data_IF_086723133469
#
_entry.id   IF_086723133469
#
_cell.length_a   1.000
_cell.length_b   1.000
_cell.length_c   1.000
_cell.angle_alpha   90.00
_cell.angle_beta   90.00
_cell.angle_gamma   90.00
#
_symmetry.space_group_name_H-M   'P 1'
#
loop_
_entity.id
_entity.type
_entity.pdbx_description
1 polymer ?
#
# COMPACT_ATOMS: atom_id res chain seq x y z
N UNK A 1 32.68 81.05 19.00
CA UNK A 1 31.64 80.47 19.18
C UNK A 1 30.94 80.05 17.46
N UNK A 2 31.23 78.75 17.22
CA UNK A 2 30.16 78.16 15.91
C UNK A 2 30.01 76.75 15.88
N UNK A 3 28.65 76.45 16.74
CA UNK A 3 28.06 75.37 16.73
C UNK A 3 27.96 74.78 15.01
N UNK A 4 28.49 73.19 15.00
CA UNK A 4 27.94 72.95 13.59
C UNK A 4 26.66 71.68 14.27
N UNK A 5 25.64 71.59 13.72
CA UNK A 5 25.18 70.99 13.12
C UNK A 5 25.22 69.45 12.38
N UNK A 6 25.40 68.56 13.18
CA UNK A 6 25.64 67.16 12.25
C UNK A 6 24.18 66.74 12.18
N UNK A 7 23.59 66.51 10.77
CA UNK A 7 22.72 66.02 9.93
C UNK A 7 23.19 64.74 9.99
N UNK A 8 22.42 63.74 10.41
CA UNK A 8 22.32 61.83 10.63
C UNK A 8 21.09 61.52 9.62
N UNK A 9 21.88 61.06 8.35
CA UNK A 9 21.30 60.84 7.10
C UNK A 9 20.97 59.22 7.93
N UNK A 10 19.87 58.61 8.22
CA UNK A 10 19.48 57.27 8.64
C UNK A 10 18.99 56.44 7.23
N UNK A 11 19.74 55.77 6.53
CA UNK A 11 19.39 55.02 5.53
C UNK A 11 18.91 53.42 6.52
N UNK A 12 17.66 53.16 5.69
CA UNK A 12 16.55 52.37 5.78
C UNK A 12 16.79 51.66 5.03
N UNK A 13 17.95 50.81 5.31
CA UNK A 13 18.04 48.90 4.37
C UNK A 13 17.03 48.57 5.01
N UNK A 14 15.69 48.26 3.51
CA UNK A 14 14.98 47.11 3.42
C UNK A 14 15.38 46.07 3.23
N UNK A 15 15.64 45.24 4.00
CA UNK A 15 16.05 43.79 3.86
C UNK A 15 15.02 42.91 3.52
N UNK A 16 14.45 42.94 2.01
CA UNK A 16 13.19 41.96 2.20
C UNK A 16 13.99 40.14 2.87
N UNK A 17 13.18 39.96 3.80
CA UNK A 17 13.83 38.78 4.66
C UNK A 17 13.22 37.56 3.12
N UNK A 18 13.62 36.90 2.59
CA UNK A 18 13.01 35.33 2.07
C UNK A 18 13.28 34.66 3.64
N UNK A 19 11.67 35.10 3.95
CA UNK A 19 11.48 33.79 4.71
C UNK A 19 11.53 32.42 3.47
N UNK A 20 12.30 31.80 3.61
CA UNK A 20 12.76 30.20 3.23
C UNK A 20 12.74 29.29 4.83
N UNK A 21 11.33 29.38 5.16
CA UNK A 21 11.54 28.16 6.56
C UNK A 21 11.98 26.97 5.50
N UNK A 22 13.09 26.84 5.73
CA UNK A 22 13.73 25.31 6.26
C UNK A 22 13.33 25.04 7.23
N UNK A 23 12.25 24.04 6.84
CA UNK A 23 11.96 22.60 7.81
C UNK A 23 13.10 22.57 8.62
N UNK A 24 13.89 22.52 9.72
CA UNK A 24 14.21 21.81 10.22
C UNK A 24 14.05 20.37 10.57
N UNK A 25 14.06 19.57 9.60
CA UNK A 25 13.73 18.44 9.66
C UNK A 25 14.73 17.99 10.97
N UNK A 26 14.35 17.35 12.04
CA UNK A 26 14.90 16.43 12.99
C UNK A 26 16.05 15.89 12.59
N UNK A 27 17.42 15.54 12.79
CA UNK A 27 18.22 14.42 12.48
C UNK A 27 17.61 12.99 12.52
N UNK A 28 16.94 12.30 11.39
CA UNK A 28 16.78 11.13 11.47
C UNK A 28 17.39 10.29 11.74
N UNK A 29 16.89 8.78 12.88
CA UNK A 29 17.95 8.07 13.57
C UNK A 29 18.96 7.38 12.40
N UNK A 30 19.74 7.01 12.93
CA UNK A 30 20.21 6.43 11.46
C UNK A 30 19.98 4.83 11.63
N UNK A 31 19.46 4.19 12.63
CA UNK A 31 18.45 3.32 12.98
C UNK A 31 17.06 3.48 12.80
N UNK A 32 16.10 2.87 11.31
CA UNK A 32 15.09 3.04 11.78
C UNK A 32 14.32 1.65 12.09
N UNK A 33 12.76 1.19 12.53
CA UNK A 33 12.48 -0.11 12.96
C UNK A 33 10.98 -0.05 12.05
N UNK A 34 10.41 -1.19 11.53
CA UNK A 34 9.37 -1.39 10.67
C UNK A 34 9.01 -2.62 11.10
N UNK A 35 7.86 -2.23 11.02
CA UNK A 35 6.77 -3.81 10.88
C UNK A 35 6.03 -3.72 9.72
N UNK A 36 6.01 -5.42 8.88
CA UNK A 36 5.83 -5.25 7.72
C UNK A 36 5.33 -6.90 7.39
N UNK A 37 4.38 -6.98 6.55
CA UNK A 37 4.28 -8.38 5.94
C UNK A 37 4.23 -8.25 4.38
N UNK A 38 4.82 -10.25 4.29
CA UNK A 38 4.85 -10.02 3.17
C UNK A 38 3.60 -10.57 2.09
N UNK A 39 3.39 -10.37 0.87
CA UNK A 39 2.00 -10.29 0.47
C UNK A 39 1.89 -12.09 0.51
N UNK A 40 2.69 -12.88 1.00
CA UNK A 40 2.68 -14.40 1.55
C UNK A 40 1.75 -14.97 2.79
N UNK A 41 1.94 -13.92 3.93
CA UNK A 41 1.37 -13.84 4.94
C UNK A 41 2.25 -13.89 6.00
N UNK A 42 3.67 -13.65 5.64
CA UNK A 42 4.75 -13.30 6.64
C UNK A 42 4.75 -11.95 7.52
N UNK A 43 4.66 -12.64 9.02
CA UNK A 43 4.54 -10.89 9.75
C UNK A 43 6.32 -10.55 10.11
N UNK A 44 6.59 -9.65 9.90
CA UNK A 44 8.08 -9.62 10.03
C UNK A 44 8.47 -8.28 10.88
N UNK A 45 9.09 -7.81 11.85
CA UNK A 45 10.44 -6.59 12.22
C UNK A 45 11.48 -6.67 11.03
N UNK A 46 11.40 -5.42 10.89
CA UNK A 46 12.86 -4.56 9.94
C UNK A 46 13.23 -3.72 10.99
N UNK A 47 14.50 -3.69 10.80
CA UNK A 47 15.71 -2.32 10.96
C UNK A 47 16.48 -1.93 9.98
N UNK A 48 16.57 -1.12 9.37
CA UNK A 48 17.04 -0.35 8.80
C UNK A 48 18.42 0.23 9.03
N UNK A 49 19.55 -0.08 9.16
CA UNK A 49 20.80 0.63 9.57
C UNK A 49 21.10 1.74 8.31
N UNK A 50 20.96 2.68 8.23
CA UNK A 50 21.49 3.74 7.11
C UNK A 50 22.94 3.81 6.91
N UNK A 51 23.70 4.09 8.10
CA UNK A 51 25.32 3.68 8.69
C UNK A 51 25.87 2.89 8.14
N UNK A 52 25.22 1.90 8.57
CA UNK A 52 25.90 0.45 8.39
C UNK A 52 25.33 -0.16 6.74
N UNK A 53 24.54 0.60 6.27
CA UNK A 53 24.16 -0.11 4.89
C UNK A 53 23.81 -1.92 5.24
N UNK A 54 22.87 -1.85 6.53
CA UNK A 54 21.79 -3.25 6.35
C UNK A 54 20.64 -2.58 7.19
N UNK A 55 19.80 -4.09 6.36
CA UNK A 55 18.83 -4.51 6.67
C UNK A 55 19.16 -5.58 7.57
N UNK A 56 18.36 -5.63 9.35
CA UNK A 56 18.11 -6.48 9.61
C UNK A 56 16.68 -7.26 9.97
N UNK A 57 16.28 -8.06 10.17
CA UNK A 57 14.71 -9.01 10.00
C UNK A 57 14.80 -9.90 11.05
N UNK A 58 13.70 -9.90 11.38
CA UNK A 58 12.60 -11.09 11.76
C UNK A 58 11.56 -11.43 11.69
N UNK A 59 11.45 -12.71 10.90
CA UNK A 59 10.35 -13.49 10.50
C UNK A 59 9.70 -14.05 11.77
N UNK A 60 8.14 -13.54 12.19
CA UNK A 60 7.66 -14.73 13.09
C UNK A 60 6.92 -15.44 12.87
N UNK A 61 6.44 -15.37 11.35
CA UNK A 61 5.96 -16.69 10.63
C UNK A 61 6.29 -17.90 10.54
N UNK A 62 7.96 -17.99 10.17
CA UNK A 62 8.88 -18.64 9.99
C UNK A 62 9.45 -19.14 11.33
N UNK A 63 9.81 -17.91 12.24
CA UNK A 63 10.76 -18.27 13.20
C UNK A 63 12.34 -17.56 12.31
N UNK A 64 12.47 -17.08 11.59
CA UNK A 64 13.89 -16.35 10.79
C UNK A 64 14.01 -15.03 11.47
N UNK A 65 15.45 -15.15 11.32
CA UNK A 65 16.18 -14.20 11.47
C UNK A 65 17.36 -13.52 10.52
N UNK A 66 17.74 -12.10 9.99
CA UNK A 66 19.22 -12.51 9.06
C UNK A 66 19.46 -10.74 9.34
N UNK A 67 20.42 -10.86 8.82
CA UNK A 67 20.99 -9.25 8.15
C UNK A 67 21.56 -9.85 6.77
N UNK A 68 20.83 -8.37 6.17
CA UNK A 68 21.44 -8.60 5.06
C UNK A 68 22.01 -6.98 4.16
N UNK A 69 23.03 -7.19 3.37
CA UNK A 69 23.38 -5.82 3.25
C UNK A 69 22.79 -5.17 1.68
N UNK A 70 22.88 -3.34 1.72
CA UNK A 70 22.30 -3.03 0.69
C UNK A 70 22.94 -1.95 0.21
N UNK A 71 22.66 -1.29 -1.11
CA UNK A 71 23.24 0.33 -1.57
C UNK A 71 22.22 0.85 -1.80
N UNK A 72 22.37 1.90 -1.54
CA UNK A 72 21.54 2.88 -2.47
C UNK A 72 21.99 3.36 -3.84
N UNK A 73 20.84 3.33 -4.59
CA UNK A 73 20.51 3.60 -6.32
C UNK A 73 20.75 5.41 -6.05
N UNK A 74 20.97 5.56 -7.37
CA UNK A 74 21.00 7.04 -7.91
C UNK A 74 19.81 7.46 -7.58
N UNK A 75 18.77 7.12 -7.68
CA UNK A 75 17.03 7.10 -7.49
C UNK A 75 16.41 6.91 -6.40
N UNK A 76 17.43 6.24 -5.40
CA UNK A 76 16.81 6.68 -3.83
C UNK A 76 16.57 4.88 -3.55
N UNK A 77 15.68 4.52 -4.72
CA UNK A 77 15.60 3.08 -4.29
C UNK A 77 17.12 2.20 -3.89
N UNK A 78 16.78 0.99 -2.99
CA UNK A 78 17.97 0.43 -2.69
C UNK A 78 18.08 -1.20 -3.79
N UNK A 79 19.35 -1.69 -3.74
CA UNK A 79 19.54 -3.11 -3.99
C UNK A 79 19.90 -3.48 -2.79
N UNK A 80 19.19 -5.18 -2.26
CA UNK A 80 19.37 -5.79 -1.58
C UNK A 80 20.00 -6.89 -1.96
N UNK A 81 21.39 -7.28 -1.22
CA UNK A 81 21.80 -8.22 -1.87
C UNK A 81 21.58 -9.61 -0.68
N UNK A 82 20.74 -10.74 -0.90
CA UNK A 82 19.96 -11.66 -0.28
C UNK A 82 21.23 -12.54 0.33
N UNK A 83 21.50 -13.74 0.94
CA UNK A 83 22.07 -14.64 1.34
C UNK A 83 22.11 -15.70 0.28
N UNK A 84 21.19 -15.62 -0.78
CA UNK A 84 21.35 -16.40 -1.50
C UNK A 84 21.90 -16.22 -2.81
N UNK A 85 22.00 -14.93 -3.21
CA UNK A 85 22.78 -14.29 -4.14
C UNK A 85 21.49 -13.48 -4.78
N UNK A 86 20.40 -13.40 -4.41
CA UNK A 86 19.17 -12.81 -5.32
C UNK A 86 19.73 -11.09 -5.31
N UNK A 87 19.73 -10.35 -6.37
CA UNK A 87 19.22 -8.68 -6.03
C UNK A 87 17.60 -8.40 -5.68
N UNK A 88 17.69 -7.82 -5.10
CA UNK A 88 16.21 -7.46 -4.83
C UNK A 88 16.22 -6.00 -4.67
N UNK A 89 14.87 -5.04 -4.75
CA UNK A 89 14.87 -3.82 -4.96
C UNK A 89 14.04 -3.66 -4.09
N UNK A 90 14.26 -2.36 -3.52
CA UNK A 90 13.40 -1.94 -1.92
C UNK A 90 13.29 -0.51 -2.31
N UNK A 91 12.20 0.26 -1.23
CA UNK A 91 12.25 2.00 -1.28
C UNK A 91 11.98 2.27 -0.18
N UNK A 92 12.12 3.24 0.85
CA UNK A 92 11.65 3.50 1.58
C UNK A 92 11.81 5.01 1.58
N UNK A 93 10.52 5.24 1.96
CA UNK A 93 10.19 6.90 2.52
C UNK A 93 10.33 6.92 4.16
N UNK A 94 11.35 7.28 4.52
CA UNK A 94 11.82 7.37 5.93
C UNK A 94 11.62 7.83 7.13
N UNK A 95 10.61 6.81 8.38
CA UNK A 95 9.63 7.35 8.97
C UNK A 95 8.38 7.19 8.79
N UNK A 96 7.79 6.75 7.55
CA UNK A 96 6.64 6.25 6.78
C UNK A 96 6.51 4.65 6.78
N UNK A 97 7.10 4.46 5.38
CA UNK A 97 6.58 3.00 4.74
C UNK A 97 7.76 2.85 4.22
N UNK A 98 8.29 1.37 4.15
CA UNK A 98 9.22 0.37 3.22
C UNK A 98 8.82 0.03 2.18
N UNK A 99 8.98 -0.67 1.56
CA UNK A 99 8.71 -1.58 0.34
C UNK A 99 10.34 -2.42 -0.10
N UNK A 100 9.47 -3.91 0.05
CA UNK A 100 10.86 -4.70 -0.17
C UNK A 100 10.61 -5.86 -1.13
N UNK A 101 11.04 -6.07 -2.03
CA UNK A 101 11.25 -7.62 -2.80
C UNK A 101 11.51 -8.78 -2.01
N UNK A 102 10.97 -9.48 -1.92
CA UNK A 102 11.74 -10.99 -1.18
C UNK A 102 11.31 -11.92 -2.24
N UNK A 103 12.27 -12.85 -2.39
CA UNK A 103 12.55 -13.62 -3.10
C UNK A 103 12.39 -15.06 -1.75
N UNK A 104 11.90 -16.37 -2.29
CA UNK A 104 11.44 -17.13 -1.42
C UNK A 104 11.20 -17.36 -0.62
N UNK A 105 9.99 -16.44 -0.33
CA UNK A 105 9.33 -16.10 0.49
C UNK A 105 8.20 -17.14 0.65
N UNK A 106 7.22 -17.06 2.19
CA UNK A 106 6.13 -18.42 2.63
C UNK A 106 6.82 -19.71 2.73
N UNK A 107 5.76 -20.56 3.86
CA UNK A 107 6.05 -21.67 3.69
C UNK A 107 6.68 -22.85 3.36
N UNK A 108 7.25 -23.00 2.06
CA UNK A 108 7.68 -23.67 1.26
C UNK A 108 8.89 -22.93 0.82
N UNK A 109 8.92 -21.52 1.04
CA UNK A 109 10.04 -20.50 0.47
C UNK A 109 10.61 -21.09 -0.84
N UNK A 110 9.33 -20.86 -1.67
CA UNK A 110 9.59 -21.29 -3.55
C UNK A 110 8.76 -19.70 -4.07
N UNK A 111 8.32 -19.24 -3.41
CA UNK A 111 7.39 -17.82 -3.82
C UNK A 111 7.79 -16.42 -3.34
N UNK A 112 8.04 -15.74 -4.59
CA UNK A 112 8.15 -14.68 -4.74
C UNK A 112 7.01 -13.84 -3.70
N UNK A 113 7.31 -12.40 -3.17
CA UNK A 113 6.55 -11.82 -2.66
C UNK A 113 6.73 -10.09 -2.17
N UNK A 114 6.20 -9.42 -2.41
CA UNK A 114 5.96 -7.87 -2.05
C UNK A 114 5.89 -7.91 -0.39
N UNK A 115 7.37 -7.41 0.47
CA UNK A 115 6.72 -6.66 1.65
C UNK A 115 6.51 -5.26 1.44
N UNK A 116 5.44 -5.18 2.13
CA UNK A 116 5.40 -4.03 2.75
C UNK A 116 5.16 -3.41 4.38
N UNK A 117 5.93 -2.68 4.75
CA UNK A 117 6.08 -2.32 5.83
C UNK A 117 5.83 -0.88 6.34
N UNK A 118 5.87 -0.60 7.82
CA UNK A 118 4.85 0.81 8.22
C UNK A 118 6.21 0.94 9.36
N UNK A 119 6.91 2.53 9.46
CA UNK A 119 7.39 2.85 10.75
C UNK A 119 6.69 2.19 12.26
N UNK A 120 7.51 1.50 13.21
CA UNK A 120 7.45 0.86 14.23
C UNK A 120 7.26 1.64 15.19
N UNK A 121 6.40 2.41 15.66
CA UNK A 121 5.67 3.20 16.49
C UNK A 121 4.76 2.50 17.46
N UNK A 122 4.84 2.99 18.83
CA UNK A 122 4.33 2.19 19.98
C UNK A 122 2.55 2.29 20.06
N UNK A 123 2.31 1.04 19.94
CA UNK A 123 0.59 0.88 19.22
C UNK A 123 -0.66 1.46 19.81
N UNK A 124 -0.82 2.81 19.12
CA UNK A 124 -2.27 3.12 19.82
C UNK A 124 -3.18 2.90 19.02
N UNK A 125 -4.42 2.55 19.57
CA UNK A 125 -6.11 2.65 18.96
C UNK A 125 -6.14 3.81 18.07
N UNK A 126 -6.18 5.10 18.71
CA UNK A 126 -6.53 6.27 18.08
C UNK A 126 -6.68 6.75 16.71
N UNK A 127 -4.95 6.33 15.94
CA UNK A 127 -4.94 6.40 14.15
C UNK A 127 -6.26 5.79 14.10
N UNK A 128 -7.17 5.09 14.53
CA UNK A 128 -7.89 3.99 13.76
C UNK A 128 -9.39 3.70 14.59
N UNK A 129 -9.51 4.22 15.72
CA UNK A 129 -11.05 4.21 16.44
C UNK A 129 -11.79 5.17 15.63
N UNK A 130 -12.86 5.33 15.68
CA UNK A 130 -13.93 6.03 14.62
C UNK A 130 -13.47 5.93 13.36
N UNK A 131 -12.99 5.35 12.80
CA UNK A 131 -12.57 5.53 11.46
C UNK A 131 -12.95 4.36 10.53
N UNK A 132 -13.20 4.87 9.03
CA UNK A 132 -13.45 3.70 7.87
C UNK A 132 -12.31 3.72 6.92
N UNK A 133 -11.76 3.18 6.33
CA UNK A 133 -10.56 2.94 5.54
C UNK A 133 -11.43 2.27 4.28
N UNK A 134 -10.83 2.50 2.85
CA UNK A 134 -10.94 1.62 1.91
C UNK A 134 -9.48 0.60 2.27
N UNK A 135 -9.73 -0.62 1.35
CA UNK A 135 -8.61 -1.47 1.64
C UNK A 135 -8.17 -2.13 0.38
N UNK A 136 -7.19 -2.95 -0.15
CA UNK A 136 -7.01 -3.48 -0.93
C UNK A 136 -5.84 -5.07 -0.63
N UNK A 137 -6.47 -5.88 -0.95
CA UNK A 137 -6.16 -7.31 -0.27
C UNK A 137 -5.30 -7.89 -1.36
N UNK A 138 -3.88 -8.03 -0.98
CA UNK A 138 -3.09 -9.31 -2.19
C UNK A 138 -2.93 -10.45 -1.47
N UNK A 139 -2.69 -11.59 -2.07
CA UNK A 139 -2.71 -12.96 -1.73
C UNK A 139 -1.97 -13.63 -2.73
N UNK A 140 -0.92 -13.78 -2.62
CA UNK A 140 -0.02 -14.53 -3.82
C UNK A 140 -0.01 -15.72 -3.50
N UNK A 141 -0.50 -17.04 -2.91
CA UNK A 141 -0.47 -18.04 -2.69
C UNK A 141 -1.67 -18.88 -3.43
N UNK A 142 -2.96 -18.12 -2.86
CA UNK A 142 -4.35 -17.99 -2.98
C UNK A 142 -4.62 -17.73 -4.22
N UNK A 143 -4.18 -16.55 -5.09
CA UNK A 143 -4.50 -15.38 -5.96
C UNK A 143 -6.26 -14.76 -5.78
N UNK A 144 -5.80 -14.41 -4.59
CA UNK A 144 -7.19 -13.46 -3.79
C UNK A 144 -6.84 -12.22 -3.58
N UNK A 145 -6.92 -11.44 -5.09
CA UNK A 145 -7.45 -9.94 -5.21
C UNK A 145 -8.38 -9.83 -4.10
N UNK A 146 -8.22 -8.75 -3.77
CA UNK A 146 -9.78 -8.18 -2.93
C UNK A 146 -9.78 -6.45 -3.10
N UNK A 147 -10.97 -6.46 -2.75
CA UNK A 147 -11.04 -4.67 -2.36
C UNK A 147 -12.47 -4.25 -1.84
N UNK A 148 -11.97 -3.68 -0.97
CA UNK A 148 -13.41 -3.14 0.32
C UNK A 148 -13.07 -2.49 0.77
N UNK A 149 -13.99 -2.23 2.19
CA UNK A 149 -14.17 -1.26 3.21
C UNK A 149 -14.21 -1.94 4.27
N UNK A 150 -13.34 -1.56 5.38
CA UNK A 150 -13.21 -1.23 6.68
C UNK A 150 -13.94 -0.31 7.51
N UNK A 151 -14.74 -0.78 8.76
CA UNK A 151 -14.61 0.28 9.78
C UNK A 151 -14.63 -0.35 11.36
N UNK A 152 -13.43 0.80 12.12
CA UNK A 152 -12.73 0.62 13.40
C UNK A 152 -14.04 1.15 14.43
N UNK A 153 -14.90 1.25 15.34
CA UNK A 153 -15.30 1.81 16.03
C UNK A 153 -14.46 2.34 17.32
N UNK A 154 -15.07 2.55 18.01
CA UNK A 154 -14.19 3.55 19.31
C UNK A 154 -13.82 2.97 20.49
N UNK A 155 -14.23 1.17 20.28
CA UNK A 155 -13.71 0.55 21.15
C UNK A 155 -12.66 -0.80 20.28
N UNK A 156 -12.24 -0.68 19.15
CA UNK A 156 -11.65 -1.23 18.35
C UNK A 156 -12.18 -2.73 17.73
N UNK A 157 -13.65 -2.39 17.89
CA UNK A 157 -14.16 -3.71 16.97
C UNK A 157 -14.29 -3.81 15.07
N UNK A 158 -13.90 -4.18 14.90
CA UNK A 158 -13.96 -4.37 13.00
C UNK A 158 -15.33 -4.72 12.81
N UNK A 159 -15.76 -3.96 11.47
CA UNK A 159 -16.55 -4.28 10.82
C UNK A 159 -15.95 -4.05 9.18
N UNK A 160 -16.69 -5.20 8.80
CA UNK A 160 -16.62 -5.23 7.02
C UNK A 160 -17.80 -4.22 6.49
N UNK A 161 -17.49 -3.70 5.67
CA UNK A 161 -18.97 -2.49 4.91
C UNK A 161 -19.08 -2.95 3.77
N UNK A 162 -18.09 -4.05 2.84
CA UNK A 162 -18.65 -4.87 1.65
C UNK A 162 -17.10 -5.12 0.80
N UNK A 163 -16.92 -6.19 0.32
CA UNK A 163 -16.07 -6.17 -0.65
C UNK A 163 -16.23 -6.47 -1.53
N UNK A 164 -14.83 -6.78 -2.84
CA UNK A 164 -15.01 -7.08 -3.98
C UNK A 164 -13.70 -8.18 -4.14
N UNK A 165 -13.92 -9.33 -4.14
CA UNK A 165 -13.49 -10.40 -4.39
C UNK A 165 -12.75 -10.52 -5.90
N UNK A 166 -11.55 -10.79 -6.09
CA UNK A 166 -10.88 -11.37 -7.61
C UNK A 166 -11.56 -12.34 -7.79
N UNK A 167 -12.14 -12.77 -8.71
CA UNK A 167 -12.50 -13.77 -9.53
C UNK A 167 -13.81 -14.91 -8.55
N UNK A 168 -14.19 -14.11 -7.86
CA UNK A 168 -15.18 -14.60 -7.03
C UNK A 168 -16.52 -14.08 -7.11
N UNK A 169 -17.46 -14.05 -8.05
CA UNK A 169 -18.66 -13.20 -8.04
C UNK A 169 -19.36 -13.81 -6.62
N UNK A 170 -19.55 -14.08 -5.46
CA UNK A 170 -20.38 -13.68 -4.64
C UNK A 170 -21.68 -13.14 -4.05
N UNK A 171 -22.82 -13.18 -4.39
CA UNK A 171 -23.71 -12.27 -4.14
C UNK A 171 -24.27 -11.91 -3.16
N UNK A 172 -22.99 -12.28 -2.19
CA UNK A 172 -22.74 -11.40 -0.49
C UNK A 172 -22.25 -10.07 -0.99
N UNK A 173 -21.19 -9.75 -1.91
CA UNK A 173 -20.46 -8.55 -2.34
C UNK A 173 -20.38 -7.21 -2.00
N UNK A 174 -21.76 -7.10 -1.36
CA UNK A 174 -22.07 -5.86 -0.87
C UNK A 174 -23.20 -6.13 0.27
N UNK A 175 -23.57 -7.11 0.79
CA UNK A 175 -24.01 -6.86 1.94
C UNK A 175 -22.70 -7.62 3.49
N UNK A 176 -23.09 -6.04 4.20
CA UNK A 176 -22.35 -5.75 5.30
C UNK A 176 -22.32 -7.31 6.08
N UNK A 177 -20.99 -7.84 5.74
CA UNK A 177 -20.80 -9.43 6.53
C UNK A 177 -20.08 -8.74 7.65
N UNK A 178 -20.79 -8.64 9.17
CA UNK A 178 -20.15 -8.20 10.53
C UNK A 178 -18.88 -9.76 10.48
N UNK A 179 -17.81 -9.25 10.35
CA UNK A 179 -16.62 -10.47 10.96
C UNK A 179 -17.51 -10.55 12.17
N UNK A 180 -17.58 -12.17 13.02
CA UNK A 180 -17.96 -12.66 13.98
C UNK A 180 -16.75 -11.38 14.80
N UNK A 181 -17.84 -10.70 15.88
CA UNK A 181 -16.87 -9.81 16.77
C UNK A 181 -15.02 -10.16 16.82
N UNK A 182 -14.77 -9.35 15.87
CA UNK A 182 -13.21 -9.28 15.83
C UNK A 182 -12.96 -7.81 16.71
N UNK A 183 -12.28 -7.79 17.61
CA UNK A 183 -11.70 -6.61 18.31
C UNK A 183 -10.06 -6.69 17.71
N UNK A 184 -9.56 -5.80 17.67
CA UNK A 184 -8.21 -5.35 17.94
C UNK A 184 -7.60 -5.04 19.12
N UNK A 185 -6.70 -6.26 19.34
CA UNK A 185 -6.09 -6.18 21.31
C UNK A 185 -4.53 -6.06 20.59
N UNK A 186 -4.29 -5.08 21.14
CA UNK A 186 -3.11 -4.65 22.01
C UNK A 186 -1.85 -6.32 22.17
N UNK A 187 -0.79 -6.44 21.29
CA UNK A 187 0.24 -7.15 21.24
C UNK A 187 0.94 -7.05 22.63
N UNK A 188 1.19 -7.46 23.62
CA UNK A 188 1.79 -7.32 25.45
C UNK A 188 3.32 -6.71 24.99
N UNK A 189 4.22 -6.84 23.73
CA UNK A 189 4.91 -5.93 22.99
C UNK A 189 4.76 -4.58 22.92
N UNK A 190 3.17 -4.20 22.60
CA UNK A 190 3.22 -2.99 22.37
C UNK A 190 3.73 -2.37 21.41
N UNK A 191 4.04 -3.16 20.45
CA UNK A 191 4.27 -2.66 18.89
C UNK A 191 3.30 -3.51 17.93
N UNK A 192 2.41 -3.59 18.04
CA UNK A 192 1.79 -4.48 16.93
C UNK A 192 0.40 -4.57 17.55
N UNK A 193 -0.86 -5.02 16.80
CA UNK A 193 -2.44 -5.63 17.69
C UNK A 193 -2.55 -6.86 17.39
N UNK A 194 -3.17 -7.31 17.81
CA UNK A 194 -3.60 -8.67 17.04
C UNK A 194 -5.48 -8.65 16.78
N UNK A 195 -5.84 -9.67 16.19
CA UNK A 195 -7.43 -10.08 16.21
C UNK A 195 -7.15 -11.08 15.79
N UNK A 196 -8.26 -11.48 16.65
CA UNK A 196 -8.55 -13.41 17.04
C UNK A 196 -9.78 -13.68 15.85
N UNK A 197 -9.36 -14.73 15.02
CA UNK A 197 -10.43 -14.93 14.21
C UNK A 197 -10.37 -16.69 14.45
N UNK A 198 -11.68 -16.89 14.11
CA UNK A 198 -11.65 -18.09 13.72
C UNK A 198 -10.74 -19.10 13.20
N UNK A 199 -10.01 -18.39 12.17
CA UNK A 199 -9.25 -19.10 11.46
C UNK A 199 -7.82 -19.34 11.94
N UNK A 200 -7.20 -18.36 13.26
CA UNK A 200 -5.83 -18.08 13.33
C UNK A 200 -6.01 -16.34 14.22
N UNK A 201 -4.89 -15.77 14.53
CA UNK A 201 -4.67 -14.28 14.95
C UNK A 201 -4.00 -13.88 13.33
N UNK A 202 -4.72 -12.39 13.22
CA UNK A 202 -4.64 -11.63 12.41
C UNK A 202 -3.18 -10.77 12.93
N UNK A 203 -2.22 -10.25 12.49
CA UNK A 203 -1.39 -9.02 12.89
C UNK A 203 -1.95 -8.01 12.33
N UNK A 204 -2.00 -6.69 13.05
CA UNK A 204 -2.78 -5.78 13.08
C UNK A 204 -1.54 -4.20 12.94
N UNK A 205 -1.45 -3.79 12.39
CA UNK A 205 -0.16 -2.52 12.62
C UNK A 205 -0.44 -0.87 11.69
N UNK A 206 0.11 -0.06 11.82
CA UNK A 206 -0.30 1.01 10.88
C UNK A 206 1.10 2.33 11.26
N UNK A 207 0.30 3.07 10.34
CA UNK A 207 1.13 4.59 10.64
C UNK A 207 0.30 5.41 11.54
N UNK A 208 1.33 6.64 12.31
CA UNK A 208 0.11 7.76 13.25
C UNK A 208 -0.76 7.86 12.36
N UNK A 209 -0.54 7.95 10.81
CA UNK A 209 -1.98 8.85 10.41
C UNK A 209 -2.49 8.30 9.56
N UNK A 210 -2.45 6.63 9.91
CA UNK A 210 -3.52 5.85 9.64
C UNK A 210 -3.92 4.51 8.21
N UNK A 211 -2.08 4.72 8.06
CA UNK A 211 -1.86 3.45 6.82
C UNK A 211 -2.14 2.48 7.76
N UNK A 212 -3.29 1.21 7.44
CA UNK A 212 -3.65 0.56 8.13
C UNK A 212 -2.96 -1.13 7.21
N UNK A 213 -2.29 -1.87 8.02
CA UNK A 213 -1.90 -3.09 7.22
C UNK A 213 -2.56 -4.46 8.18
N UNK A 214 -3.20 -5.38 7.45
CA UNK A 214 -2.85 -6.22 8.13
C UNK A 214 -1.95 -7.59 7.86
N UNK A 215 -1.71 -8.46 8.68
CA UNK A 215 -0.99 -9.53 7.90
C UNK A 215 -2.09 -10.81 8.41
N UNK A 216 -2.44 -11.04 7.03
CA UNK A 216 -3.59 -12.59 7.46
C UNK A 216 -3.22 -13.75 7.52
N UNK A 217 -1.64 -14.19 7.63
CA UNK A 217 -0.87 -15.37 7.47
C UNK A 217 -1.13 -16.29 5.94
N UNK A 218 -1.69 -15.45 5.19
CA UNK A 218 -1.77 -16.22 3.85
C UNK A 218 -1.83 -14.75 2.99
N UNK A 219 -1.60 -13.59 3.36
CA UNK A 219 -1.80 -12.14 2.35
C UNK A 219 -1.20 -11.12 3.00
N UNK A 220 -1.78 -9.88 2.58
CA UNK A 220 -1.48 -8.65 3.31
C UNK A 220 -3.05 -8.04 2.83
N UNK A 221 -3.35 -6.90 3.79
CA UNK A 221 -4.49 -6.23 3.48
C UNK A 221 -3.95 -4.78 3.64
N UNK A 222 -3.95 -3.82 2.92
CA UNK A 222 -3.65 -2.63 3.13
C UNK A 222 -4.40 -1.52 3.10
N UNK A 223 -4.73 -0.41 3.80
CA UNK A 223 -5.95 0.48 4.48
C UNK A 223 -5.66 1.30 4.56
N UNK A 224 -6.03 2.34 3.80
CA UNK A 224 -5.93 3.81 3.23
C UNK A 224 -7.85 4.32 4.06
N UNK A 225 -7.55 5.70 5.49
CA UNK A 225 -8.57 6.31 5.40
C UNK A 225 -9.43 6.82 4.42
N UNK A 226 -10.25 6.82 4.61
CA UNK A 226 -11.65 7.03 3.31
C UNK A 226 -11.31 8.44 3.50
N UNK A 227 -11.41 9.11 1.90
CA UNK A 227 -11.74 10.52 2.05
C UNK A 227 -12.72 10.87 1.92
N UNK A 228 -13.36 12.04 2.00
CA UNK A 228 -14.28 12.81 2.18
C UNK A 228 -14.83 13.38 1.22
N UNK A 229 -14.09 13.07 0.09
CA UNK A 229 -14.17 13.60 -1.55
C UNK A 229 -14.54 12.43 -1.96
N UNK A 230 -15.13 12.44 -2.91
CA UNK A 230 -15.62 11.44 -4.19
C UNK A 230 -15.13 11.85 -5.32
N UNK A 231 -13.64 12.71 -5.65
CA UNK A 231 -13.40 13.34 -6.60
C UNK A 231 -12.12 13.17 -6.67
N UNK A 232 -11.19 13.12 -7.26
CA UNK A 232 -9.85 13.07 -7.51
C UNK A 232 -9.18 14.38 -6.94
N UNK A 233 -8.48 14.73 -6.45
CA UNK A 233 -7.87 15.25 -5.35
C UNK A 233 -6.21 15.96 -6.21
N UNK A 234 -5.80 16.99 -7.03
CA UNK A 234 -4.67 17.09 -7.57
C UNK A 234 -3.22 17.12 -6.70
N UNK A 235 -3.78 17.20 -5.44
CA UNK A 235 -2.29 17.10 -4.30
C UNK A 235 -1.86 15.67 -4.29
N UNK A 236 -2.50 14.88 -5.08
CA UNK A 236 -2.30 12.99 -5.13
C UNK A 236 -1.42 13.50 -6.93
N UNK A 237 -1.38 14.50 -7.21
CA UNK A 237 -0.52 13.99 -8.71
C UNK A 237 1.26 14.02 -8.16
N UNK A 238 1.58 13.57 -8.70
CA UNK A 238 2.84 13.70 -8.66
C UNK A 238 3.66 12.05 -9.82
N UNK A 239 5.17 12.05 -9.47
CA UNK A 239 5.64 11.00 -9.57
C UNK A 239 5.82 9.81 -8.58
N UNK A 240 5.39 8.88 -8.20
CA UNK A 240 5.72 8.02 -7.19
C UNK A 240 6.64 6.81 -7.69
N UNK A 241 8.15 6.61 -6.62
CA UNK A 241 8.72 5.42 -7.01
C UNK A 241 7.65 4.16 -6.38
N UNK A 242 7.41 2.82 -7.18
CA UNK A 242 6.56 2.23 -6.84
C UNK A 242 7.33 0.24 -6.70
N UNK A 243 7.25 -0.50 -5.84
CA UNK A 243 7.67 -1.64 -5.63
C UNK A 243 6.76 -2.62 -6.29
N UNK A 244 6.36 -3.51 -7.27
CA UNK A 244 5.35 -3.75 -7.60
C UNK A 244 5.45 -5.52 -7.91
N UNK A 245 4.44 -6.57 -7.41
CA UNK A 245 4.05 -7.66 -8.02
C UNK A 245 3.19 -7.80 -9.28
N UNK A 246 4.08 -8.99 -9.98
CA UNK A 246 2.57 -8.92 -11.22
C UNK A 246 2.91 -10.52 -11.01
N UNK A 247 1.93 -10.49 -11.78
CA UNK A 247 1.20 -12.19 -11.58
C UNK A 247 0.21 -12.30 -13.54
N UNK A 248 0.67 -13.71 -13.88
CA UNK A 248 -0.30 -13.79 -14.80
C UNK A 248 -1.18 -14.84 -14.23
N UNK A 249 -2.57 -14.87 -14.18
CA UNK A 249 -3.74 -15.53 -13.81
C UNK A 249 -4.80 -15.81 -14.57
N UNK A 250 -5.54 -16.73 -14.87
CA UNK A 250 -6.86 -16.96 -15.11
C UNK A 250 -7.79 -17.15 -14.17
N UNK A 251 -9.42 -16.37 -14.78
CA UNK A 251 -10.64 -16.71 -13.93
C UNK A 251 -11.43 -18.02 -14.16
N UNK A 252 -11.56 -18.96 -13.53
CA UNK A 252 -12.14 -20.22 -13.63
C UNK A 252 -13.69 -19.94 -12.94
N UNK A 253 -14.58 -20.38 -13.20
CA UNK A 253 -15.71 -20.79 -12.57
C UNK A 253 -15.93 -21.43 -11.06
N UNK A 254 -14.86 -21.63 -10.74
CA UNK A 254 -14.50 -21.86 -9.48
C UNK A 254 -13.23 -21.46 -8.67
N UNK A 255 -13.19 -20.47 -9.09
CA UNK A 255 -11.91 -19.25 -8.94
C UNK A 255 -10.88 -19.11 -9.79
N UNK A 256 -9.87 -18.12 -8.85
CA UNK A 256 -8.55 -17.89 -9.87
C UNK A 256 -7.72 -19.01 -10.24
N UNK A 257 -7.27 -19.32 -11.24
CA UNK A 257 -6.13 -20.55 -11.52
C UNK A 257 -5.06 -19.33 -11.91
N UNK A 258 -3.91 -19.71 -11.15
CA UNK A 258 -2.58 -19.18 -11.22
C UNK A 258 -1.75 -19.58 -12.58
N UNK A 259 -1.30 -19.56 -14.00
CA UNK A 259 -0.69 -19.54 -14.27
C UNK A 259 0.85 -19.72 -14.91
N UNK A 260 1.09 -18.13 -14.59
CA UNK A 260 2.49 -17.77 -14.51
C UNK A 260 3.22 -17.79 -13.00
N UNK A 261 4.64 -17.66 -13.42
CA UNK A 261 5.37 -17.66 -12.17
C UNK A 261 5.32 -15.79 -11.89
N UNK A 262 4.95 -15.70 -10.40
CA UNK A 262 4.83 -14.14 -10.09
C UNK A 262 6.43 -13.71 -10.56
N UNK A 263 6.04 -12.49 -10.69
CA UNK A 263 7.33 -11.64 -10.37
C UNK A 263 7.08 -10.39 -9.60
N UNK A 264 8.17 -9.60 -9.44
CA UNK A 264 8.32 -7.98 -8.56
C UNK A 264 8.94 -7.22 -9.05
N UNK A 265 8.69 -6.24 -9.06
CA UNK A 265 9.60 -5.00 -9.54
C UNK A 265 9.35 -3.27 -9.35
N UNK A 266 10.86 -2.72 -10.02
CA UNK A 266 10.65 -1.20 -9.55
C UNK A 266 9.92 -1.39 -10.84
N UNK A 267 9.10 0.43 -10.43
CA UNK A 267 7.65 0.84 -10.98
C UNK A 267 8.05 2.37 -11.24
N UNK A 268 7.46 3.14 -12.02
CA UNK A 268 7.20 4.57 -11.79
C UNK A 268 5.60 4.86 -11.82
N UNK A 269 5.10 5.55 -10.64
CA UNK A 269 3.54 5.64 -11.41
C UNK A 269 3.50 7.28 -11.08
N UNK A 270 3.41 7.65 -12.39
CA UNK A 270 2.98 8.58 -12.71
C UNK A 270 1.38 9.55 -13.02
N UNK A 271 0.64 10.79 -12.29
CA UNK A 271 -0.29 11.03 -12.10
C UNK A 271 -0.65 12.44 -12.09
N UNK A 272 -1.02 12.79 -13.45
CA UNK A 272 -1.17 13.78 -13.79
C UNK A 272 -2.20 14.95 -12.55
N UNK A 273 -2.12 15.81 -13.00
CA UNK A 273 -3.36 16.68 -12.35
C UNK A 273 -4.45 16.88 -12.51
N UNK A 274 -4.67 15.79 -13.78
CA UNK A 274 -6.46 15.71 -14.19
C UNK A 274 -7.05 14.31 -13.82
N UNK A 275 -5.93 13.69 -13.01
CA UNK A 275 -6.02 12.43 -12.75
C UNK A 275 -5.53 11.21 -13.61
N UNK A 276 -4.85 11.66 -14.70
CA UNK A 276 -4.17 10.65 -15.73
C UNK A 276 -3.01 9.72 -14.79
N UNK A 277 -3.17 8.69 -14.93
CA UNK A 277 -2.38 7.98 -14.37
C UNK A 277 -1.91 6.52 -15.39
N UNK A 278 -0.13 6.86 -15.27
CA UNK A 278 0.56 5.61 -16.18
C UNK A 278 1.65 5.17 -14.88
N UNK A 279 1.72 3.35 -15.27
CA UNK A 279 2.75 2.85 -14.15
C UNK A 279 3.59 2.74 -15.32
N UNK A 280 4.77 2.60 -15.45
CA UNK A 280 5.70 1.94 -16.03
C UNK A 280 6.36 1.05 -15.37
N UNK A 281 7.33 -0.18 -16.20
CA UNK A 281 8.24 -0.82 -15.52
C UNK A 281 9.49 -0.19 -15.11
N UNK A 282 10.83 -0.63 -14.91
CA UNK A 282 12.26 -0.24 -15.24
C UNK A 282 12.29 -0.09 -16.42
N UNK A 283 11.89 -0.58 -17.46
CA UNK A 283 12.27 -0.63 -18.93
C UNK A 283 11.44 0.71 -19.83
N UNK A 284 10.55 1.26 -18.88
CA UNK A 284 10.14 2.23 -19.36
C UNK A 284 8.47 1.93 -20.41
N UNK A 285 8.26 0.44 -20.23
CA UNK A 285 6.78 -0.15 -20.84
C UNK A 285 5.99 0.33 -19.99
N UNK A 286 5.04 0.77 -20.26
CA UNK A 286 3.66 1.10 -19.79
C UNK A 286 2.97 -0.40 -19.55
N UNK A 287 2.90 -0.33 -18.23
CA UNK A 287 2.47 -1.72 -17.70
C UNK A 287 0.42 -1.39 -17.20
N UNK A 288 -0.05 -0.07 -17.31
CA UNK A 288 -1.08 0.17 -16.89
C UNK A 288 -1.23 2.04 -17.51
N UNK A 289 -2.32 2.08 -18.02
CA UNK A 289 -2.68 3.60 -17.87
C UNK A 289 -4.36 3.98 -18.31
N UNK A 290 -4.61 5.19 -17.11
CA UNK A 290 -5.96 5.43 -17.34
C UNK A 290 -5.98 6.21 -16.75
N UNK A 291 -7.35 7.27 -16.85
CA UNK A 291 -8.17 8.35 -16.06
C UNK A 291 -8.31 7.71 -14.79
N UNK A 292 -8.19 7.91 -13.52
CA UNK A 292 -8.85 8.22 -12.22
C UNK A 292 -10.11 8.51 -11.76
N UNK A 293 -11.60 7.75 -11.85
CA UNK A 293 -12.28 7.91 -12.01
C UNK A 293 -13.02 7.16 -10.11
N UNK A 294 -13.69 8.36 -9.66
CA UNK A 294 -14.25 7.24 -8.18
C UNK A 294 -15.06 6.00 -8.43
N UNK A 295 -15.05 5.33 -7.63
CA UNK A 295 -15.35 3.82 -7.55
C UNK A 295 -17.07 3.90 -7.19
N UNK A 296 -17.60 3.50 -8.05
CA UNK A 296 -19.06 4.28 -8.04
C UNK A 296 -19.61 3.45 -7.05
N UNK A 297 -20.85 4.18 -6.22
CA UNK A 297 -21.54 3.59 -5.27
C UNK A 297 -22.52 2.23 -5.35
N UNK A 298 -22.81 2.56 -7.08
CA UNK A 298 -23.64 1.01 -7.34
C UNK A 298 -22.90 0.20 -8.45
N UNK A 299 -21.93 -0.49 -7.85
CA UNK A 299 -21.14 -1.61 -9.08
C UNK A 299 -22.10 -2.43 -9.62
N UNK A 300 -21.52 -2.65 -10.86
CA UNK A 300 -22.67 -4.06 -11.36
C UNK A 300 -22.13 -5.02 -11.06
N UNK A 301 -22.91 -5.90 -10.39
CA UNK A 301 -22.86 -7.45 -10.47
C UNK A 301 -22.85 -7.97 -11.72
N UNK A 302 -21.60 -9.23 -11.59
CA UNK A 302 -21.72 -9.93 -13.33
C UNK A 302 -22.54 -10.57 -13.64
N UNK A 303 -24.10 -10.17 -13.00
CA UNK A 303 -25.66 -10.70 -14.14
C UNK A 303 -26.34 -9.41 -14.82
N UNK A 304 -25.23 -8.37 -14.03
CA UNK A 304 -26.21 -6.92 -14.86
C UNK A 304 -27.06 -6.55 -13.61
N UNK A 305 -26.78 -6.86 -12.51
CA UNK A 305 -28.06 -5.98 -11.33
C UNK A 305 -27.07 -4.82 -10.67
N UNK A 306 -27.27 -4.00 -10.55
CA UNK A 306 -27.01 -2.67 -9.40
C UNK A 306 -27.00 -2.66 -8.41
N UNK A 307 -26.01 -3.30 -7.53
CA UNK A 307 -26.00 -3.27 -6.29
C UNK A 307 -25.29 -2.03 -5.08
N UNK A 308 -25.94 -1.28 -4.23
CA UNK A 308 -25.50 -0.25 -3.83
C UNK A 308 -24.68 -0.37 -2.43
N UNK A 309 -23.27 -0.06 -2.27
CA UNK A 309 -22.67 -0.04 -1.44
C UNK A 309 -23.02 0.35 0.15
N UNK A 310 -23.07 -0.89 0.53
CA UNK A 310 -23.56 -0.65 2.28
C UNK A 310 -22.67 0.61 2.76
N UNK A 311 -21.54 0.41 2.30
CA UNK A 311 -20.28 1.60 2.69
C UNK A 311 -19.29 2.12 1.79
N UNK A 312 -20.16 3.62 1.10
CA UNK A 312 -19.16 3.64 -0.22
C UNK A 312 -17.64 3.73 -0.54
N UNK A 313 -16.81 3.69 -1.64
CA UNK A 313 -15.12 3.66 -1.51
C UNK A 313 -14.69 4.96 -0.81
N UNK A 314 -15.32 5.75 -0.68
CA UNK A 314 -14.48 7.04 -0.61
C UNK A 314 -13.34 7.09 -0.75
N UNK A 315 -12.80 8.44 -1.64
CA UNK A 315 -11.17 8.24 -1.82
C UNK A 315 -10.58 7.22 -2.56
N UNK A 316 -11.40 5.90 -3.13
CA UNK A 316 -11.06 4.50 -4.16
C UNK A 316 -11.35 5.40 -5.02
N UNK A 317 -10.22 5.18 -6.12
CA UNK A 317 -10.64 5.53 -7.88
C UNK A 317 -10.29 4.39 -8.44
N UNK A 318 -10.56 4.23 -9.84
CA UNK A 318 -10.45 3.27 -10.84
C UNK A 318 -10.48 3.90 -11.95
N UNK A 319 -9.73 2.96 -13.22
CA UNK A 319 -9.77 2.93 -14.43
C UNK A 319 -9.73 1.60 -15.02
N UNK A 320 -10.00 1.59 -16.25
CA UNK A 320 -10.24 0.46 -16.95
C UNK A 320 -9.02 0.51 -18.07
N UNK A 321 -8.74 -0.92 -18.30
CA UNK A 321 -7.35 -1.36 -19.40
C UNK A 321 -7.56 -2.84 -19.62
N UNK A 322 -7.19 -2.80 -20.73
CA UNK A 322 -7.18 -4.16 -21.34
C UNK A 322 -6.14 -4.64 -21.56
N UNK A 323 -5.50 -6.38 -20.94
CA UNK A 323 -4.65 -6.96 -20.86
C UNK A 323 -4.87 -8.11 -21.39
N UNK A 324 -4.11 -9.01 -22.70
CA UNK A 324 -4.14 -10.13 -23.24
C UNK A 324 -6.06 -10.57 -23.60
N UNK A 325 -6.62 -9.18 -24.32
CA UNK A 325 -7.93 -9.01 -24.46
C UNK A 325 -8.60 -9.12 -23.84
N UNK A 326 -8.44 -9.07 -22.29
CA UNK A 326 -9.47 -9.20 -20.80
C UNK A 326 -9.19 -8.10 -20.42
N UNK A 327 -10.43 -7.68 -20.35
CA UNK A 327 -11.07 -6.23 -19.40
C UNK A 327 -10.72 -6.47 -17.93
N UNK A 328 -10.06 -5.51 -17.38
CA UNK A 328 -9.70 -5.20 -15.64
C UNK A 328 -9.76 -3.50 -15.58
N UNK A 329 -10.09 -3.73 -13.92
CA UNK A 329 -10.53 -2.31 -14.07
C UNK A 329 -8.75 -2.47 -12.60
N UNK A 330 -8.10 -1.02 -12.24
CA UNK A 330 -7.06 -0.92 -11.86
C UNK A 330 -7.87 -0.06 -10.58
N UNK A 331 -7.53 -0.34 -9.30
CA UNK A 331 -7.77 0.20 -8.61
C UNK A 331 -6.89 0.82 -7.30
N UNK A 332 -6.85 2.09 -7.21
CA UNK A 332 -6.15 2.87 -6.55
C UNK A 332 -6.45 3.93 -5.43
N UNK A 333 -5.91 4.18 -4.32
CA UNK A 333 -5.98 4.72 -3.06
C UNK A 333 -4.53 5.46 -2.37
N UNK A 334 -5.03 6.34 -2.34
CA UNK A 334 -3.88 7.47 -1.64
C UNK A 334 -4.08 7.76 -0.17
N UNK A 335 -2.71 7.93 0.87
CA UNK A 335 -2.55 8.20 1.73
C UNK A 335 -1.02 8.90 1.86
N UNK A 336 -1.27 10.70 1.89
CA UNK A 336 -0.39 11.51 2.09
C UNK A 336 0.70 10.92 0.80
N UNK A 337 1.65 10.75 1.11
CA UNK A 337 3.04 10.42 -0.19
C UNK A 337 2.44 8.92 -0.23
N UNK A 338 1.58 8.10 -0.40
CA UNK A 338 1.80 6.94 -1.02
C UNK A 338 0.50 6.79 -1.53
N UNK A 339 0.48 5.77 -2.64
CA UNK A 339 -0.17 5.26 -3.11
C UNK A 339 -0.34 3.64 -3.33
N UNK A 340 -1.44 3.44 -3.51
CA UNK A 340 -1.80 1.34 -3.35
C UNK A 340 -2.52 1.20 -4.48
N UNK A 341 -2.54 0.43 -5.45
CA UNK A 341 -2.81 -0.06 -6.24
C UNK A 341 -3.13 -1.45 -6.86
N UNK A 342 -4.40 -1.87 -7.26
CA UNK A 342 -3.93 -3.48 -7.31
C UNK A 342 -5.07 -3.41 -8.62
N UNK A 343 -4.99 -4.30 -9.61
CA UNK A 343 -5.58 -4.78 -10.86
C UNK A 343 -6.37 -6.17 -10.78
N UNK A 344 -7.83 -5.90 -11.40
CA UNK A 344 -8.20 -7.13 -11.18
C UNK A 344 -9.30 -7.25 -12.16
N UNK A 345 -9.67 -8.34 -12.68
CA UNK A 345 -10.72 -8.72 -13.41
C UNK A 345 -12.04 -8.02 -13.33
N UNK A 346 -13.04 -7.67 -13.68
CA UNK A 346 -14.41 -6.94 -13.16
C UNK A 346 -14.97 -6.90 -13.80
N UNK A 347 -14.96 -7.53 -15.59
CA UNK A 347 -16.24 -7.77 -16.23
C UNK A 347 -16.24 -9.44 -16.69
N UNK A 348 -17.49 -9.59 -17.02
CA UNK A 348 -17.68 -10.74 -17.29
C UNK A 348 -17.60 -10.78 -18.82
N UNK A 349 -17.81 -12.64 -19.14
CA UNK A 349 -18.19 -13.63 -19.04
C UNK A 349 -17.56 -14.34 -18.39
N UNK A 350 -17.66 -15.19 -17.31
CA UNK A 350 -16.87 -16.49 -16.61
C UNK A 350 -16.93 -17.71 -17.54
N UNK A 351 -16.77 -17.66 -19.30
CA UNK A 351 -16.42 -18.80 -19.40
C UNK A 351 -15.23 -18.54 -20.75
N UNK A 352 -14.52 -19.52 -19.99
CA UNK A 352 -13.20 -19.64 -21.37
C UNK A 352 -12.43 -18.85 -21.10
N UNK A 353 -11.64 -18.13 -19.81
CA UNK A 353 -10.71 -17.01 -19.76
C UNK A 353 -9.26 -17.31 -20.76
N UNK A 354 -9.00 -16.26 -21.02
CA UNK A 354 -7.76 -16.04 -21.73
C UNK A 354 -7.01 -15.63 -20.27
N UNK A 355 -5.64 -15.82 -19.79
CA UNK A 355 -5.24 -15.76 -18.72
C UNK A 355 -4.21 -14.24 -19.28
N UNK A 356 -4.60 -13.25 -18.31
CA UNK A 356 -4.33 -11.83 -18.20
C UNK A 356 -3.16 -11.37 -17.13
N UNK A 357 -2.38 -10.47 -17.46
CA UNK A 357 -1.61 -9.77 -16.27
C UNK A 357 -2.28 -8.88 -15.10
N UNK A 358 -2.08 -9.11 -13.84
CA UNK A 358 -2.89 -8.25 -12.82
C UNK A 358 -1.30 -8.04 -11.84
N UNK A 359 -1.87 -7.11 -11.57
CA UNK A 359 -0.95 -5.99 -10.72
C UNK A 359 -1.05 -5.38 -9.15
N UNK A 360 -0.24 -5.57 -8.34
CA UNK A 360 -0.41 -5.12 -7.16
C UNK A 360 0.85 -4.26 -6.44
N UNK A 361 0.62 -3.21 -6.18
CA UNK A 361 1.81 -2.22 -5.68
C UNK A 361 1.46 -1.08 -4.87
N UNK A 362 2.67 -0.97 -4.28
CA UNK A 362 2.76 0.49 -3.35
C UNK A 362 3.66 1.27 -3.89
N UNK A 363 3.63 2.72 -4.06
CA UNK A 363 4.06 3.79 -4.57
C UNK A 363 4.68 4.79 -3.99
N UNK A 364 5.59 5.48 -3.45
CA UNK A 364 5.88 6.68 -2.15
C UNK A 364 6.71 7.56 -3.09
N UNK A 365 6.26 9.07 -2.85
CA UNK A 365 6.67 10.12 -3.13
C UNK A 365 6.96 11.05 -1.90
#
# INVERSE_FOLDING_TARGET
MKTGRFALLAAVCFLAGCNSTSKVTAPQSAVRAYNGTASVGDFLTISIDSTAQTITYKDYTNGETGTVPYSINGDGTYTISDPNGNLLAGYEVPGFVLMVEAANAGPNRDTDALITAVESVPVSIDPFAGKGFNYLQMRTAAGGMEMGTISIDAQGNIQHGGYWPFGVFSQNLFGGGSFAASSIQEDPSGNFFTVDESSGNDTVFGTQNGFFVVDMGNGTILGLPKAAAKTFVSANAGTYTAIFYEKTGAQTGQGNVETGTPSEGKAAVTIGASGLMTITDSQNHTLASGTLAAVADTPYLYDGTANKLSDPCYGMFTFRMSSGGVQQDVFVSFQGNAVVFSSFQTALPIQGYAPYTYYYGVGLK
#
